data_IF_439262796843
#
_entry.id   IF_439262796843
#
_cell.length_a   1.000
_cell.length_b   1.000
_cell.length_c   1.000
_cell.angle_alpha   90.00
_cell.angle_beta   90.00
_cell.angle_gamma   90.00
#
_symmetry.space_group_name_H-M   'P 1'
#
loop_
_entity.id
_entity.type
_entity.pdbx_description
1 polymer ?
#
# COMPACT_ATOMS: atom_id res chain seq x y z
N UNK A 1 22.63 -35.80 -4.78
CA UNK A 1 23.75 -35.21 -5.36
C UNK A 1 24.73 -35.41 -6.61
N UNK A 2 25.28 -36.82 -6.96
CA UNK A 2 26.14 -36.69 -7.65
C UNK A 2 25.20 -37.00 -9.21
N UNK A 3 23.64 -37.54 -8.87
CA UNK A 3 22.73 -37.26 -10.68
C UNK A 3 22.72 -35.69 -10.79
N UNK A 4 22.07 -34.91 -9.84
CA UNK A 4 22.23 -33.43 -9.96
C UNK A 4 23.45 -32.45 -10.68
N UNK A 5 24.16 -33.13 -9.67
CA UNK A 5 25.60 -32.43 -10.25
C UNK A 5 26.00 -33.49 -11.96
N UNK A 6 25.43 -34.48 -12.39
CA UNK A 6 25.67 -34.75 -13.90
C UNK A 6 24.91 -34.33 -14.72
N UNK A 7 23.24 -33.81 -13.93
CA UNK A 7 22.83 -33.15 -14.84
C UNK A 7 22.65 -31.97 -15.39
N UNK A 8 23.27 -30.99 -13.79
CA UNK A 8 24.14 -29.84 -14.32
C UNK A 8 25.23 -29.49 -15.37
N UNK A 9 26.15 -30.88 -15.83
CA UNK A 9 27.40 -30.70 -16.20
C UNK A 9 26.70 -31.42 -17.55
N UNK A 10 26.13 -31.99 -17.56
CA UNK A 10 25.40 -32.10 -19.11
C UNK A 10 24.21 -31.99 -19.76
N UNK A 11 23.39 -31.41 -19.11
CA UNK A 11 22.22 -31.41 -20.08
C UNK A 11 21.82 -29.95 -18.87
N UNK A 12 22.32 -28.76 -18.43
CA UNK A 12 21.71 -27.93 -17.84
C UNK A 12 20.49 -27.22 -18.01
N UNK A 13 20.07 -27.15 -19.13
CA UNK A 13 18.59 -26.54 -19.59
C UNK A 13 17.78 -27.84 -19.54
N UNK A 14 17.72 -28.88 -18.97
CA UNK A 14 16.72 -29.49 -18.82
C UNK A 14 16.39 -29.83 -17.52
N UNK A 15 15.01 -28.22 -18.07
CA UNK A 15 14.56 -28.37 -17.18
C UNK A 15 12.89 -29.34 -16.43
N UNK A 16 12.77 -30.10 -17.25
CA UNK A 16 11.99 -31.26 -16.81
C UNK A 16 12.62 -32.76 -16.30
N UNK A 17 14.06 -32.69 -16.61
CA UNK A 17 14.91 -33.72 -15.80
C UNK A 17 15.00 -33.35 -14.68
N UNK A 18 14.84 -31.92 -14.19
CA UNK A 18 15.45 -31.57 -12.33
C UNK A 18 13.94 -31.39 -11.66
N UNK A 19 13.57 -31.13 -12.55
CA UNK A 19 12.23 -31.24 -11.82
C UNK A 19 11.81 -33.31 -11.22
N UNK A 20 11.86 -34.14 -12.17
CA UNK A 20 11.62 -35.35 -11.83
C UNK A 20 12.77 -35.40 -10.62
N UNK A 21 14.01 -35.11 -10.80
CA UNK A 21 14.66 -35.17 -9.76
C UNK A 21 14.51 -34.79 -8.18
N UNK A 22 14.25 -33.34 -8.61
CA UNK A 22 13.71 -32.46 -7.33
C UNK A 22 12.48 -33.31 -6.51
N UNK A 23 11.69 -33.50 -7.53
CA UNK A 23 10.26 -33.90 -7.10
C UNK A 23 10.63 -35.76 -6.20
N UNK A 24 12.06 -36.72 -6.87
CA UNK A 24 11.77 -37.74 -6.44
C UNK A 24 12.84 -37.79 -5.51
N UNK A 25 13.77 -36.61 -4.61
CA UNK A 25 14.43 -36.72 -3.68
C UNK A 25 13.79 -35.37 -2.67
N UNK A 26 12.58 -35.08 -2.79
CA UNK A 26 11.98 -34.35 -2.10
C UNK A 26 12.71 -32.54 -1.75
N UNK A 27 12.86 -32.45 -2.86
CA UNK A 27 13.84 -31.74 -3.37
C UNK A 27 13.03 -29.78 -2.43
N UNK A 28 12.29 -29.66 -2.23
CA UNK A 28 10.76 -28.76 -2.23
C UNK A 28 11.45 -27.41 -2.34
N UNK A 29 12.52 -26.56 -1.77
CA UNK A 29 13.09 -25.57 -2.18
C UNK A 29 13.56 -25.27 -3.14
N UNK A 30 13.96 -26.34 -4.19
CA UNK A 30 14.26 -26.51 -5.16
C UNK A 30 13.30 -26.94 -6.48
N UNK A 31 12.71 -27.31 -6.29
CA UNK A 31 10.82 -27.72 -7.15
C UNK A 31 10.00 -25.89 -6.64
N UNK A 32 10.48 -25.45 -5.60
CA UNK A 32 9.24 -23.93 -5.78
C UNK A 32 10.35 -23.23 -6.70
N UNK A 33 11.57 -23.06 -6.45
CA UNK A 33 13.00 -22.23 -7.15
C UNK A 33 12.71 -22.60 -8.05
N UNK A 34 12.65 -23.35 -9.28
CA UNK A 34 12.22 -24.25 -10.50
C UNK A 34 11.16 -23.31 -11.07
N UNK A 35 10.04 -23.86 -10.56
CA UNK A 35 9.02 -23.15 -11.09
C UNK A 35 8.73 -22.04 -11.30
N UNK A 36 8.97 -21.00 -9.93
CA UNK A 36 9.23 -19.38 -10.19
C UNK A 36 10.28 -19.25 -11.45
N UNK A 37 11.38 -19.96 -11.82
CA UNK A 37 12.26 -19.68 -12.82
C UNK A 37 11.36 -19.68 -13.95
N UNK A 38 10.61 -20.62 -14.27
CA UNK A 38 9.58 -21.27 -15.35
C UNK A 38 9.10 -19.84 -15.34
N UNK A 39 7.80 -19.43 -14.31
CA UNK A 39 7.31 -18.60 -14.32
C UNK A 39 7.56 -17.01 -15.01
N UNK A 40 8.72 -16.93 -14.69
CA UNK A 40 9.86 -15.84 -15.06
C UNK A 40 10.38 -15.92 -16.54
N UNK A 41 10.37 -17.02 -17.09
CA UNK A 41 10.56 -17.14 -18.45
C UNK A 41 9.49 -16.84 -19.11
N UNK A 42 8.39 -17.32 -19.08
CA UNK A 42 6.95 -17.54 -19.72
C UNK A 42 6.55 -15.89 -19.81
N UNK A 43 6.79 -15.25 -18.32
CA UNK A 43 6.56 -13.95 -18.22
C UNK A 43 7.65 -13.22 -19.27
N UNK A 44 8.92 -13.01 -19.44
CA UNK A 44 9.59 -12.50 -20.09
C UNK A 44 9.45 -12.76 -21.96
N UNK A 45 8.79 -14.07 -22.23
CA UNK A 45 8.46 -14.73 -23.22
C UNK A 45 7.51 -13.59 -23.78
N UNK A 46 6.45 -13.54 -23.08
CA UNK A 46 5.24 -12.88 -23.42
C UNK A 46 5.43 -11.63 -23.43
N UNK A 47 6.34 -10.72 -22.41
CA UNK A 47 6.51 -9.72 -22.80
C UNK A 47 7.32 -9.09 -23.90
N UNK A 48 8.54 -9.63 -24.77
CA UNK A 48 8.80 -9.69 -26.48
C UNK A 48 7.83 -9.61 -27.20
N UNK A 49 6.43 -10.50 -27.43
CA UNK A 49 5.56 -10.72 -27.95
C UNK A 49 4.92 -9.29 -28.45
N UNK A 50 4.63 -8.92 -30.04
CA UNK A 50 4.40 -8.05 -30.38
C UNK A 50 2.46 -7.58 -30.41
N UNK A 51 2.14 -9.17 -30.25
CA UNK A 51 0.39 -9.67 -29.88
C UNK A 51 0.30 -9.51 -28.21
N UNK A 52 0.13 -8.16 -27.72
CA UNK A 52 -0.74 -8.63 -26.35
C UNK A 52 -1.95 -9.29 -25.80
N UNK A 53 -2.56 -9.57 -26.89
CA UNK A 53 -3.79 -10.38 -27.00
C UNK A 53 -3.82 -11.66 -26.47
N UNK A 54 -3.04 -12.62 -27.09
CA UNK A 54 -2.58 -13.78 -26.28
C UNK A 54 -2.10 -13.67 -25.23
N UNK A 55 -2.70 -14.41 -23.54
CA UNK A 55 -2.06 -14.29 -22.45
C UNK A 55 -1.89 -15.73 -22.26
N UNK A 56 -1.92 -17.09 -23.11
CA UNK A 56 -1.86 -18.07 -22.47
C UNK A 56 -0.19 -18.07 -21.82
N UNK A 57 0.40 -17.51 -21.97
CA UNK A 57 2.40 -17.72 -21.40
C UNK A 57 1.61 -16.71 -20.05
N UNK A 58 1.01 -15.56 -20.15
CA UNK A 58 0.60 -15.48 -18.68
C UNK A 58 -0.05 -15.97 -17.84
N UNK A 59 -0.77 -16.70 -17.89
CA UNK A 59 -1.79 -17.70 -17.16
C UNK A 59 -0.91 -18.81 -16.98
N UNK A 60 -0.10 -19.55 -18.01
CA UNK A 60 0.99 -20.63 -17.26
C UNK A 60 2.22 -20.12 -16.61
N UNK A 61 2.13 -18.65 -16.68
CA UNK A 61 3.52 -18.29 -15.67
C UNK A 61 2.70 -17.95 -13.97
N UNK A 62 1.45 -17.56 -14.25
CA UNK A 62 0.42 -17.82 -12.98
C UNK A 62 0.19 -18.80 -12.08
N UNK A 63 -0.22 -19.58 -12.77
CA UNK A 63 0.02 -21.42 -12.36
C UNK A 63 1.36 -21.64 -12.01
N UNK A 64 2.40 -21.21 -12.65
CA UNK A 64 3.75 -22.07 -12.13
C UNK A 64 3.90 -20.75 -10.38
N UNK A 65 3.39 -19.81 -10.73
CA UNK A 65 3.76 -19.45 -9.35
C UNK A 65 2.79 -19.40 -8.25
N UNK A 66 1.61 -20.15 -8.47
CA UNK A 66 0.14 -20.77 -7.82
C UNK A 66 1.21 -22.08 -6.80
N UNK A 67 1.58 -22.35 -7.57
CA UNK A 67 2.46 -24.46 -7.18
C UNK A 67 3.42 -23.97 -6.54
N UNK A 68 4.29 -22.89 -7.14
CA UNK A 68 5.49 -22.52 -6.29
C UNK A 68 5.03 -21.92 -4.94
N UNK A 69 3.76 -21.27 -4.79
CA UNK A 69 3.67 -20.69 -3.37
C UNK A 69 3.01 -22.07 -2.68
N UNK A 70 2.37 -22.93 -3.25
CA UNK A 70 1.81 -24.08 -2.76
C UNK A 70 2.88 -24.98 -1.69
N UNK A 71 4.24 -25.41 -2.61
CA UNK A 71 5.70 -25.66 -2.06
C UNK A 71 5.93 -25.23 -1.25
N UNK A 72 5.84 -23.85 -1.20
CA UNK A 72 6.90 -23.04 -0.15
C UNK A 72 5.88 -23.06 0.95
N UNK A 73 4.54 -23.07 0.94
CA UNK A 73 3.81 -23.27 2.50
C UNK A 73 3.93 -24.73 2.70
N UNK A 74 4.21 -25.58 2.32
CA UNK A 74 4.72 -27.04 3.03
C UNK A 74 5.57 -27.22 3.85
N UNK A 75 6.66 -25.77 3.50
CA UNK A 75 7.82 -25.99 4.70
C UNK A 75 8.36 -24.69 4.80
N UNK A 76 7.20 -23.80 5.44
CA UNK A 76 7.12 -22.90 6.18
C UNK A 76 7.71 -21.85 5.82
N UNK A 77 7.94 -21.68 4.45
CA UNK A 77 8.54 -20.23 3.70
C UNK A 77 7.42 -19.06 3.79
N UNK A 78 7.06 -18.85 4.60
CA UNK A 78 6.06 -17.81 4.79
C UNK A 78 6.46 -16.50 3.83
N UNK A 79 7.48 -15.96 3.91
CA UNK A 79 7.88 -14.50 2.88
C UNK A 79 7.53 -15.15 1.25
N UNK A 80 8.09 -16.30 0.93
CA UNK A 80 8.25 -16.98 -0.40
C UNK A 80 6.73 -17.38 -0.94
N UNK A 81 6.06 -18.00 -0.16
CA UNK A 81 4.58 -18.31 -0.12
C UNK A 81 3.85 -16.69 -0.73
N UNK A 82 4.04 -15.91 0.42
CA UNK A 82 3.77 -14.51 0.10
C UNK A 82 3.77 -13.73 -1.11
N UNK A 83 5.09 -13.83 -1.56
CA UNK A 83 5.81 -13.23 -2.62
C UNK A 83 5.26 -14.25 -3.85
N UNK A 84 5.25 -15.28 -4.05
CA UNK A 84 4.58 -16.29 -5.49
C UNK A 84 3.11 -15.95 -5.54
N UNK A 85 2.24 -15.91 -4.31
CA UNK A 85 1.16 -15.03 -4.12
C UNK A 85 0.93 -13.60 -5.09
N UNK A 86 1.38 -12.92 -4.26
CA UNK A 86 1.70 -11.70 -4.80
C UNK A 86 1.99 -11.48 -6.28
N UNK A 87 3.15 -12.45 -7.24
CA UNK A 87 3.34 -12.44 -8.35
C UNK A 87 2.20 -12.73 -9.38
N UNK A 88 1.43 -13.91 -8.62
CA UNK A 88 0.30 -14.57 -9.34
C UNK A 88 -0.82 -13.44 -9.50
N UNK A 89 -0.87 -13.14 -8.53
CA UNK A 89 -1.75 -11.82 -8.54
C UNK A 89 -1.77 -10.47 -9.66
N UNK A 90 -0.44 -10.14 -9.82
CA UNK A 90 0.18 -9.03 -10.40
C UNK A 90 -0.16 -9.67 -11.66
N UNK A 91 0.12 -10.87 -12.23
CA UNK A 91 -0.14 -11.38 -13.96
C UNK A 91 -1.66 -11.37 -14.10
N UNK A 92 -2.37 -11.89 -12.68
CA UNK A 92 -3.96 -11.60 -13.01
C UNK A 92 -4.67 -10.21 -13.25
N UNK A 93 -3.91 -9.11 -12.51
CA UNK A 93 -3.53 -7.71 -12.43
C UNK A 93 -3.71 -7.07 -14.57
N UNK A 94 -2.25 -7.73 -14.96
CA UNK A 94 -1.85 -7.36 -16.10
C UNK A 94 -3.24 -8.38 -17.11
N UNK A 95 -3.40 -9.36 -16.82
CA UNK A 95 -4.90 -10.12 -18.01
C UNK A 95 -6.07 -9.38 -17.68
N UNK A 96 -6.15 -8.69 -16.72
CA UNK A 96 -7.56 -7.95 -16.88
C UNK A 96 -7.32 -6.64 -17.16
N UNK A 97 -6.60 -5.92 -17.22
CA UNK A 97 -6.09 -4.73 -17.48
C UNK A 97 -4.88 -4.72 -18.31
N UNK A 98 -5.21 -5.34 -19.71
CA UNK A 98 -3.97 -5.14 -20.76
C UNK A 98 -3.44 -3.93 -21.35
N UNK A 99 -4.21 -2.74 -21.55
CA UNK A 99 -4.02 -1.49 -22.09
C UNK A 99 -2.72 -0.97 -20.92
N UNK A 100 -2.53 -2.00 -19.76
CA UNK A 100 -2.15 -1.36 -18.71
C UNK A 100 -0.94 -1.81 -18.15
N UNK A 101 0.42 -1.58 -18.17
CA UNK A 101 2.03 -2.45 -17.91
C UNK A 101 1.99 -2.94 -16.40
N UNK A 102 1.98 -3.75 -15.71
CA UNK A 102 2.47 -4.06 -14.63
C UNK A 102 3.17 -5.05 -14.22
N UNK A 103 3.67 -5.81 -15.01
CA UNK A 103 5.31 -6.81 -15.48
C UNK A 103 6.83 -5.84 -15.44
N UNK A 104 7.19 -6.66 -14.70
CA UNK A 104 8.72 -5.94 -14.87
C UNK A 104 9.09 -4.79 -14.53
N UNK A 105 8.24 -3.79 -14.32
CA UNK A 105 8.33 -2.22 -13.71
C UNK A 105 9.76 -2.27 -12.79
N UNK A 106 10.24 -1.25 -12.91
CA UNK A 106 11.54 -0.41 -11.99
C UNK A 106 10.70 -0.12 -11.05
N UNK A 107 11.54 -0.12 -9.64
CA UNK A 107 11.08 0.67 -8.18
C UNK A 107 10.11 1.32 -8.81
N UNK A 108 11.01 2.62 -9.28
CA UNK A 108 10.14 3.92 -9.72
C UNK A 108 8.80 3.93 -10.31
N UNK A 109 8.77 3.25 -11.55
CA UNK A 109 7.25 2.67 -12.10
C UNK A 109 6.53 2.04 -11.39
N UNK A 110 6.97 1.12 -10.56
CA UNK A 110 5.86 0.65 -9.65
C UNK A 110 5.48 1.40 -8.58
N UNK A 111 5.67 2.13 -8.37
CA UNK A 111 5.61 2.98 -7.34
C UNK A 111 4.78 4.44 -7.76
N UNK A 112 4.84 4.74 -9.14
CA UNK A 112 3.94 5.21 -10.03
C UNK A 112 2.40 5.08 -10.49
N UNK A 113 2.65 3.24 -11.17
CA UNK A 113 1.77 2.21 -11.03
C UNK A 113 0.71 2.68 -9.08
N UNK A 114 1.54 2.24 -8.36
CA UNK A 114 0.67 1.91 -6.76
C UNK A 114 -0.12 3.25 -6.99
N UNK A 115 0.21 4.46 -7.05
CA UNK A 115 -0.20 5.55 -7.04
C UNK A 115 -1.87 5.91 -7.53
N UNK A 116 -1.59 5.44 -9.13
CA UNK A 116 -2.48 5.81 -10.24
C UNK A 116 -3.74 4.78 -9.74
N UNK A 117 -3.47 3.68 -9.17
CA UNK A 117 -4.85 3.08 -9.04
C UNK A 117 -6.03 3.29 -8.14
N UNK A 118 -6.97 3.49 -8.79
CA UNK A 118 -8.28 3.83 -8.44
C UNK A 118 -8.83 2.91 -7.29
N UNK A 119 -8.44 1.78 -7.20
CA UNK A 119 -9.11 0.28 -6.50
C UNK A 119 -7.88 0.25 -5.32
N UNK A 120 -8.70 0.40 -4.22
CA UNK A 120 -7.48 -0.32 -3.56
C UNK A 120 -7.25 -1.40 -3.32
N UNK A 121 -7.31 -2.63 -3.77
CA UNK A 121 -7.24 -3.84 -4.00
C UNK A 121 -6.40 -4.14 -5.11
N UNK A 122 -6.45 -3.05 -6.29
CA UNK A 122 -5.51 -2.96 -7.25
C UNK A 122 -3.95 -2.70 -6.90
N UNK A 123 -4.20 -1.81 -6.18
CA UNK A 123 -3.13 -1.00 -5.40
C UNK A 123 -2.68 -1.95 -4.33
N UNK A 124 -3.25 -2.83 -3.48
CA UNK A 124 -2.72 -3.71 -2.71
C UNK A 124 -1.80 -5.06 -3.63
N UNK A 125 -2.16 -5.28 -4.81
CA UNK A 125 -1.14 -6.45 -5.61
C UNK A 125 -0.30 -5.56 -6.18
N UNK A 126 -0.35 -4.44 -6.41
CA UNK A 126 1.01 -3.83 -6.81
C UNK A 126 1.80 -3.61 -6.33
N UNK A 127 1.37 -2.96 -4.72
CA UNK A 127 2.24 -2.95 -3.34
C UNK A 127 2.71 -4.61 -3.24
N UNK A 128 2.42 -5.21 -3.12
CA UNK A 128 2.88 -6.59 -2.39
C UNK A 128 4.19 -7.41 -3.54
N UNK A 129 3.26 -6.93 -4.76
CA UNK A 129 4.54 -7.83 -5.49
C UNK A 129 5.57 -6.97 -6.05
N UNK A 130 5.48 -5.80 -5.68
CA UNK A 130 7.40 -5.17 -5.46
C UNK A 130 7.88 -4.50 -4.44
N UNK A 131 7.07 -5.04 -3.42
CA UNK A 131 7.55 -4.84 -1.63
C UNK A 131 7.45 -3.31 -1.00
N UNK A 132 6.73 -2.88 -1.54
CA UNK A 132 6.40 -1.43 -1.40
C UNK A 132 5.20 -1.23 -0.25
N UNK A 133 4.23 -2.49 0.18
CA UNK A 133 3.40 -2.38 1.14
C UNK A 133 4.04 -2.04 2.60
N UNK A 134 4.49 -0.88 2.32
CA UNK A 134 5.19 -0.31 3.47
C UNK A 134 4.43 0.78 3.86
N UNK A 135 4.01 1.78 5.21
CA UNK A 135 3.69 2.77 5.50
C UNK A 135 3.97 3.53 5.07
N UNK A 136 5.17 4.31 4.73
CA UNK A 136 5.15 5.36 4.06
C UNK A 136 4.94 5.54 2.56
N UNK A 137 4.57 4.15 1.87
CA UNK A 137 4.30 4.31 0.40
C UNK A 137 3.04 4.93 0.23
N UNK A 138 1.96 4.16 1.28
CA UNK A 138 0.81 4.65 1.17
C UNK A 138 0.21 5.89 1.34
N UNK A 139 0.86 6.77 2.04
CA UNK A 139 0.51 7.84 2.26
C UNK A 139 0.50 8.94 1.00
N UNK A 140 1.19 8.56 -0.02
CA UNK A 140 1.20 9.63 -1.42
C UNK A 140 -0.09 9.12 -2.27
N UNK A 141 -0.34 7.38 -1.84
CA UNK A 141 -1.70 7.09 -2.46
C UNK A 141 -3.07 7.40 -2.04
N UNK A 142 -3.03 7.16 -1.02
CA UNK A 142 -4.27 7.78 -0.04
C UNK A 142 -4.37 9.90 -0.48
N UNK A 143 -2.83 9.93 -0.51
CA UNK A 143 -3.46 11.68 -0.85
C UNK A 143 -3.64 12.03 -2.05
N UNK A 144 -2.97 11.28 -3.74
CA UNK A 144 -3.71 10.61 -4.39
C UNK A 144 -4.69 10.75 -4.69
N UNK A 145 -5.54 9.92 -3.83
CA UNK A 145 -7.00 9.12 -3.63
C UNK A 145 -7.96 10.59 -3.20
N UNK A 146 -7.61 11.53 -1.99
CA UNK A 146 -8.09 12.28 -1.31
C UNK A 146 -8.04 13.55 -2.62
N UNK A 147 -7.82 13.30 -3.87
CA UNK A 147 -7.82 14.62 -4.61
C UNK A 147 -9.21 14.25 -6.13
N UNK A 148 -9.52 12.69 -5.69
CA UNK A 148 -10.85 12.02 -6.30
C UNK A 148 -11.91 11.82 -5.40
N UNK A 149 -12.79 13.40 -5.42
CA UNK A 149 -13.52 12.81 -4.47
C UNK A 149 -14.54 12.03 -4.30
N UNK A 150 -14.69 11.29 -5.64
CA UNK A 150 -16.13 10.36 -5.93
C UNK A 150 -15.55 8.58 -5.01
N UNK A 151 -14.08 8.63 -5.64
CA UNK A 151 -13.48 7.61 -5.08
C UNK A 151 -12.90 7.38 -3.68
N UNK A 152 -12.65 8.38 -3.37
CA UNK A 152 -11.93 8.23 -1.79
C UNK A 152 -12.48 7.74 -0.49
N UNK A 153 -13.81 7.82 -0.50
CA UNK A 153 -14.28 7.23 0.64
C UNK A 153 -14.11 5.51 0.73
N UNK A 154 -15.02 5.15 -0.44
CA UNK A 154 -14.50 3.78 -0.79
C UNK A 154 -13.31 3.25 -0.67
N UNK A 155 -12.36 3.51 -1.20
CA UNK A 155 -10.90 3.26 -1.37
C UNK A 155 -10.55 3.14 0.08
N UNK A 156 -10.73 4.57 1.49
CA UNK A 156 -10.76 4.61 2.88
C UNK A 156 -11.19 3.28 3.12
N UNK A 157 -12.19 3.00 3.00
CA UNK A 157 -13.11 1.94 3.57
C UNK A 157 -12.90 0.40 3.37
N UNK A 158 -11.80 0.02 1.97
CA UNK A 158 -11.36 -1.41 1.82
C UNK A 158 -9.77 -0.95 2.54
N UNK A 159 -9.33 0.12 2.41
CA UNK A 159 -8.13 0.07 2.91
C UNK A 159 -8.13 -0.25 4.36
N UNK A 160 -8.92 0.76 5.43
CA UNK A 160 -9.04 0.45 6.92
C UNK A 160 -9.52 -1.10 7.45
N UNK A 161 -10.54 -1.51 6.32
CA UNK A 161 -10.19 -3.09 6.18
C UNK A 161 -9.19 -3.99 6.16
N UNK A 162 -8.43 -3.84 5.67
CA UNK A 162 -7.61 -4.93 5.33
C UNK A 162 -5.86 -4.26 6.13
N UNK A 163 -5.61 -2.92 5.57
CA UNK A 163 -4.12 -2.25 7.11
C UNK A 163 -4.87 -1.10 7.43
N UNK A 164 -3.83 -1.20 8.61
CA UNK A 164 -4.10 -0.27 9.50
C UNK A 164 -3.79 0.95 9.42
N UNK A 165 -4.21 2.18 9.69
CA UNK A 165 -4.14 3.50 9.63
C UNK A 165 -2.86 3.78 10.43
N UNK A 166 -1.46 3.76 10.02
CA UNK A 166 -0.35 3.68 10.53
C UNK A 166 0.00 5.46 10.92
N UNK A 167 0.41 5.98 11.97
CA UNK A 167 0.52 7.23 12.56
C UNK A 167 1.29 8.04 11.48
N UNK A 168 2.97 6.97 11.26
CA UNK A 168 3.40 7.73 10.21
C UNK A 168 3.27 8.28 9.08
N UNK A 169 2.38 7.60 8.56
CA UNK A 169 1.46 7.55 7.31
C UNK A 169 0.74 8.75 7.30
N UNK A 170 -0.42 8.71 8.24
CA UNK A 170 -1.11 9.73 8.61
C UNK A 170 -0.11 11.44 8.56
N UNK A 171 0.61 11.01 9.65
CA UNK A 171 1.04 12.59 9.81
C UNK A 171 2.32 13.43 8.75
N UNK A 172 2.49 12.16 7.24
CA UNK A 172 3.28 12.63 6.37
C UNK A 172 1.51 13.41 5.22
N UNK A 173 0.66 12.51 5.82
CA UNK A 173 -0.83 12.83 4.92
C UNK A 173 -1.15 14.46 5.53
N UNK A 174 -0.54 14.83 6.92
CA UNK A 174 -1.39 15.89 6.77
C UNK A 174 -0.36 17.20 6.07
N UNK A 175 0.98 17.21 6.59
CA UNK A 175 2.06 17.81 5.93
C UNK A 175 1.86 17.89 4.46
N UNK A 176 1.23 16.74 3.54
CA UNK A 176 1.11 17.05 2.37
C UNK A 176 -0.60 18.09 1.64
N UNK A 177 -1.57 17.71 3.05
CA UNK A 177 -2.25 18.66 2.76
C UNK A 177 -2.21 20.03 3.13
N UNK A 178 -1.41 19.89 4.60
CA UNK A 178 -0.93 21.76 4.84
C UNK A 178 0.39 22.26 3.86
N UNK A 179 0.94 21.40 3.23
CA UNK A 179 1.69 22.59 2.06
C UNK A 179 0.59 22.51 0.89
N UNK A 180 -0.29 22.08 0.65
CA UNK A 180 -1.42 21.83 -0.55
C UNK A 180 -1.97 23.41 -0.32
N UNK A 181 -2.95 23.27 0.90
CA UNK A 181 -3.34 24.93 1.62
C UNK A 181 -2.63 25.87 1.71
N UNK A 182 -1.50 25.55 1.82
CA UNK A 182 -0.42 27.08 1.98
C UNK A 182 -0.10 27.52 0.89
N UNK A 183 0.11 26.45 -0.27
CA UNK A 183 0.48 26.84 -1.73
C UNK A 183 -0.78 27.66 -2.38
N UNK A 184 -1.77 27.15 -1.90
CA UNK A 184 -2.57 27.78 -2.92
C UNK A 184 -3.45 29.00 -1.87
N UNK A 185 -3.26 28.94 -0.47
CA UNK A 185 -3.81 30.12 0.35
C UNK A 185 -2.85 31.61 -0.53
N UNK A 186 -1.55 31.07 -0.86
CA UNK A 186 -0.72 32.45 -1.76
C UNK A 186 -1.21 32.52 -3.11
N UNK A 187 -2.22 31.76 -3.64
CA UNK A 187 -2.41 31.93 -5.14
C UNK A 187 -3.91 32.38 -5.32
N UNK A 188 -4.07 33.20 -4.05
CA UNK A 188 -5.03 33.84 -4.32
C UNK A 188 -4.69 35.69 -5.55
N UNK A 189 -2.77 35.48 -5.79
CA UNK A 189 -2.96 36.35 -7.14
C UNK A 189 -2.61 35.23 -8.06
N UNK A 190 -2.04 33.85 -7.97
CA UNK A 190 -1.43 33.15 -9.37
C UNK A 190 -2.19 32.02 -9.37
N UNK A 191 -3.09 31.59 -9.67
CA UNK A 191 -3.11 30.56 -10.56
C UNK A 191 -2.12 30.19 -11.91
N UNK A 192 -1.39 28.57 -11.92
CA UNK A 192 -1.30 28.29 -12.78
C UNK A 192 -0.05 27.55 -12.78
N UNK A 193 0.56 27.27 -11.83
CA UNK A 193 1.97 26.28 -12.40
C UNK A 193 1.91 25.04 -11.12
N UNK A 194 0.87 24.06 -11.43
CA UNK A 194 1.29 22.90 -11.41
C UNK A 194 0.66 21.60 -11.93
N UNK A 195 0.82 21.24 -13.15
CA UNK A 195 -0.19 20.35 -13.77
C UNK A 195 -1.50 20.77 -14.67
N UNK A 196 -1.41 20.71 -15.97
CA UNK A 196 -2.45 21.81 -16.72
C UNK A 196 -3.93 21.40 -16.30
N UNK A 197 -4.66 22.46 -15.83
CA UNK A 197 -5.89 22.34 -15.59
C UNK A 197 -5.91 22.88 -14.02
N UNK A 198 -6.24 23.88 -13.53
CA UNK A 198 -6.43 24.71 -12.37
C UNK A 198 -7.45 23.74 -11.86
N UNK A 199 -7.47 23.08 -10.91
CA UNK A 199 -8.33 22.69 -10.24
C UNK A 199 -9.56 23.73 -9.78
N UNK A 200 -11.04 23.77 -9.82
CA UNK A 200 -11.93 24.04 -9.34
C UNK A 200 -11.45 24.77 -7.62
N UNK A 201 -12.31 25.84 -7.50
CA UNK A 201 -12.18 26.42 -5.88
C UNK A 201 -13.24 25.34 -5.51
N UNK A 202 -13.98 24.79 -6.10
CA UNK A 202 -14.94 23.47 -5.02
C UNK A 202 -13.63 22.49 -4.53
N UNK A 203 -12.64 21.96 -4.98
CA UNK A 203 -11.84 21.53 -4.92
C UNK A 203 -11.34 21.04 -3.44
N UNK A 204 -11.09 22.64 -2.81
CA UNK A 204 -10.73 22.51 -1.25
C UNK A 204 -11.36 22.41 -0.21
N UNK A 205 -12.98 22.49 -0.99
CA UNK A 205 -14.16 21.78 -0.60
C UNK A 205 -14.00 20.72 -0.56
N UNK A 206 -13.70 19.55 -1.30
CA UNK A 206 -13.74 18.22 -1.16
C UNK A 206 -12.40 18.01 -0.49
N UNK A 207 -11.34 18.45 -0.58
CA UNK A 207 -9.91 17.92 -0.16
C UNK A 207 -10.17 18.16 0.95
N UNK A 208 -10.66 19.12 1.89
CA UNK A 208 -11.19 19.48 3.39
C UNK A 208 -11.94 18.36 3.85
N UNK A 209 -13.11 17.92 3.22
CA UNK A 209 -14.06 16.96 3.32
C UNK A 209 -13.21 16.10 3.49
N UNK A 210 -12.42 15.22 2.97
CA UNK A 210 -11.70 13.97 2.42
C UNK A 210 -10.79 14.19 4.04
N UNK A 211 -10.26 14.84 4.20
CA UNK A 211 -9.31 14.66 5.19
C UNK A 211 -10.28 15.11 6.54
N UNK A 212 -11.35 15.26 7.12
CA UNK A 212 -12.07 15.42 7.70
C UNK A 212 -12.67 13.73 8.19
N UNK A 213 -12.73 13.29 6.86
CA UNK A 213 -13.43 11.69 6.88
C UNK A 213 -12.27 10.95 7.57
N UNK A 214 -10.69 11.45 7.21
CA UNK A 214 -9.56 10.47 7.89
C UNK A 214 -9.79 10.87 9.29
N UNK A 215 -9.71 12.40 9.58
CA UNK A 215 -9.64 12.62 10.96
C UNK A 215 -10.93 11.78 12.14
N UNK A 216 -12.21 11.31 11.39
CA UNK A 216 -12.73 10.97 12.08
C UNK A 216 -13.11 9.54 12.17
N UNK A 217 -12.04 9.12 11.51
CA UNK A 217 -11.53 7.45 10.97
C UNK A 217 -10.23 7.15 12.51
N UNK A 218 -9.65 8.20 12.49
CA UNK A 218 -8.32 8.17 13.70
C UNK A 218 -8.95 7.72 14.76
N UNK A 219 -8.96 7.05 16.04
CA UNK A 219 -9.82 6.58 16.90
C UNK A 219 -8.77 7.37 18.28
N UNK A 220 -7.39 7.56 17.87
CA UNK A 220 -6.59 8.03 19.07
C UNK A 220 -6.57 9.52 19.01
N UNK A 221 -7.13 10.05 20.22
CA UNK A 221 -7.42 11.52 20.38
C UNK A 221 -6.21 12.09 20.59
N UNK A 222 -5.23 11.99 20.72
CA UNK A 222 -3.36 12.62 20.44
C UNK A 222 -3.32 12.58 19.29
N UNK A 223 -3.24 11.62 18.55
CA UNK A 223 -2.90 11.67 17.01
C UNK A 223 -3.59 12.65 16.45
N UNK A 224 -5.06 12.47 16.61
CA UNK A 224 -6.15 12.81 15.63
C UNK A 224 -6.01 14.45 16.33
N UNK A 225 -5.75 15.04 17.39
CA UNK A 225 -5.30 16.35 17.60
C UNK A 225 -4.21 16.83 17.02
N UNK A 226 -3.00 16.02 16.79
CA UNK A 226 -1.74 16.23 16.00
C UNK A 226 -2.00 16.50 14.52
N UNK A 227 -3.01 15.42 14.08
CA UNK A 227 -2.96 15.63 12.31
C UNK A 227 -4.15 16.94 12.27
N UNK A 228 -4.79 17.32 13.25
CA UNK A 228 -5.82 18.65 12.78
C UNK A 228 -4.72 19.91 13.67
N UNK A 229 -3.63 19.77 14.47
CA UNK A 229 -2.95 20.64 14.24
C UNK A 229 -1.89 20.80 12.92
N UNK A 230 -1.35 19.86 12.23
CA UNK A 230 -0.34 20.42 11.65
C UNK A 230 -0.94 20.55 10.43
N UNK A 231 -2.04 19.84 10.10
CA UNK A 231 -2.96 20.86 8.56
C UNK A 231 -3.64 21.48 8.69
N UNK A 232 -3.84 22.19 9.74
CA UNK A 232 -4.57 23.48 10.07
C UNK A 232 -5.92 23.72 9.16
N UNK A 233 -6.55 24.27 9.76
CA UNK A 233 -8.20 24.85 9.34
C UNK A 233 -9.12 23.80 10.64
N UNK A 234 -8.80 22.97 10.43
CA UNK A 234 -9.82 22.35 11.56
C UNK A 234 -9.62 22.78 12.96
N UNK A 235 -9.93 23.81 13.67
CA UNK A 235 -10.35 24.26 15.06
C UNK A 235 -10.98 23.58 15.45
N UNK A 236 -12.38 23.07 15.03
CA UNK A 236 -13.32 22.46 15.68
C UNK A 236 -12.89 21.06 16.25
N UNK A 237 -12.21 20.26 15.04
CA UNK A 237 -11.38 19.10 15.89
C UNK A 237 -10.41 19.41 16.88
N UNK A 238 -9.60 20.26 16.85
CA UNK A 238 -8.62 21.04 17.65
C UNK A 238 -9.37 21.38 18.73
N UNK A 239 -10.75 21.70 19.21
CA UNK A 239 -10.99 22.17 20.25
C UNK A 239 -12.05 21.24 21.07
N UNK A 240 -12.76 20.26 19.77
CA UNK A 240 -13.44 18.97 20.30
C UNK A 240 -12.31 17.77 21.03
N UNK A 241 -11.04 17.76 20.83
CA UNK A 241 -9.37 16.96 21.43
C UNK A 241 -9.60 17.80 22.26
N UNK A 242 -9.32 18.90 22.59
CA UNK A 242 -9.29 19.93 23.77
C UNK A 242 -9.86 19.52 25.39
N UNK A 243 -11.38 19.41 24.52
CA UNK A 243 -12.42 19.34 25.31
C UNK A 243 -12.20 17.67 25.89
N UNK A 244 -12.05 16.73 25.11
CA UNK A 244 -12.26 15.43 26.08
C UNK A 244 -11.25 15.23 26.51
N UNK A 245 -9.52 15.56 26.08
CA UNK A 245 -8.32 15.63 26.95
C UNK A 245 -8.76 16.30 28.76
N UNK A 246 -9.81 17.80 28.90
CA UNK A 246 -10.07 17.86 30.05
C UNK A 246 -10.87 17.49 30.67
N UNK A 247 -11.55 16.09 30.35
CA UNK A 247 -12.30 15.46 31.00
C UNK A 247 -11.80 14.77 31.56
N UNK A 248 -11.93 14.92 33.49
CA UNK A 248 -11.16 14.76 34.48
C UNK A 248 -12.18 13.12 34.58
N UNK A 249 -11.68 11.57 34.92
CA UNK A 249 -12.12 10.22 35.21
C UNK A 249 -13.26 10.38 36.01
N UNK A 250 -14.15 9.96 35.33
CA UNK A 250 -15.43 9.87 36.51
C UNK A 250 -14.88 9.30 38.39
N UNK A 251 -13.85 8.29 37.85
CA UNK A 251 -12.89 7.76 39.01
C UNK A 251 -12.50 8.25 39.85
N UNK A 252 -11.77 10.00 39.18
CA UNK A 252 -11.17 10.52 40.01
C UNK A 252 -12.09 10.98 41.01
N UNK A 253 -11.68 11.27 42.31
CA UNK A 253 -12.30 11.36 43.68
C UNK A 253 -12.11 13.53 43.16
N UNK A 254 -12.95 14.40 44.25
CA UNK A 254 -12.77 15.34 43.98
C UNK A 254 -11.54 15.88 43.77
N UNK A 255 -11.24 16.30 42.42
CA UNK A 255 -9.80 17.37 41.91
C UNK A 255 -9.71 18.59 42.31
N UNK A 256 -8.64 19.15 43.59
CA UNK A 256 -8.56 20.52 43.78
C UNK A 256 -7.83 21.29 42.59
N UNK A 257 -8.14 22.64 41.78
CA UNK A 257 -7.04 23.10 40.71
C UNK A 257 -6.32 23.59 42.24
N UNK A 258 -4.53 23.81 41.96
CA UNK A 258 -3.78 24.05 42.62
C UNK A 258 -3.38 25.36 42.11
N UNK A 259 -3.73 26.62 42.65
CA UNK A 259 -3.19 27.93 41.88
C UNK A 259 -2.05 28.33 41.63
N UNK A 260 -1.60 27.87 40.62
CA UNK A 260 -0.25 28.66 40.10
C UNK A 260 0.46 27.75 39.64
N UNK A 261 0.50 27.87 38.20
CA UNK A 261 1.29 27.40 37.36
C UNK A 261 1.29 25.97 36.77
N UNK A 262 0.18 26.08 36.07
CA UNK A 262 0.49 24.08 35.33
C UNK A 262 -0.32 23.25 35.74
N UNK A 263 -1.70 23.25 35.67
CA UNK A 263 -2.27 22.97 35.03
C UNK A 263 -2.37 20.85 35.59
N UNK A 264 -1.91 20.88 36.83
CA UNK A 264 -1.83 19.68 37.44
C UNK A 264 -3.07 19.20 39.12
N UNK A 265 -3.83 18.51 38.23
CA UNK A 265 -4.75 17.89 39.36
C UNK A 265 -4.34 17.05 40.65
N UNK A 266 -5.05 17.17 41.51
CA UNK A 266 -4.26 16.42 42.56
C UNK A 266 -5.73 15.65 43.17
N UNK A 267 -5.27 14.01 43.38
CA UNK A 267 -6.87 13.41 44.58
C UNK A 267 -6.79 14.28 45.62
N UNK A 268 -7.67 14.32 46.26
CA UNK A 268 -8.12 14.72 47.49
C UNK A 268 -8.47 13.14 47.43
N UNK A 269 -7.54 12.38 48.73
CA UNK A 269 -7.70 11.89 50.03
C UNK A 269 -8.93 11.93 51.20
#
# INVERSE_FOLDING_TARGET
>A
MAVLTLLKQFNPNDLDAFAMVYSHFDMKHETASLLESRAQQSCKEWSLRSDKDQTDELLASMRYFIEAAEVYSSIDAGNKTRQSCAQASLLYLQIRMPDLHFIYLSETNARRALVEQSHFQEALIVAEAYGLNQPGEWALVLWNQMLRPELVEQFVAEFVAVLPLQPSMLLELARFYRAEVAARGDQSQFSVWLTGGGLPAEWAKYLGRSFRCLLRRTRDLRLRYQLATIATGFTDVVDACNRAFDKIPESAGPLVLRKGHGGGYLPLM
#
